data_IF_672040820373
#
_entry.id   IF_672040820373
#
_cell.length_a   1.000
_cell.length_b   1.000
_cell.length_c   1.000
_cell.angle_alpha   90.00
_cell.angle_beta   90.00
_cell.angle_gamma   90.00
#
_symmetry.space_group_name_H-M   'P 1'
#
loop_
_entity.id
_entity.type
_entity.pdbx_description
1 polymer ?
#
# COMPACT_ATOMS: atom_id res chain seq x y z
N UNK A 1 21.84 -2.44 0.23
CA UNK A 1 20.71 -3.08 1.60
C UNK A 1 20.29 -4.49 1.60
N UNK A 2 18.73 -4.31 2.42
CA UNK A 2 18.44 -5.58 2.14
C UNK A 2 17.93 -6.36 1.02
N UNK A 3 16.83 -5.07 0.27
CA UNK A 3 15.95 -5.31 -0.74
C UNK A 3 17.02 -5.58 -1.55
N UNK A 4 18.33 -4.42 -1.89
CA UNK A 4 19.07 -5.05 -2.95
C UNK A 4 19.75 -6.71 -2.90
N UNK A 5 19.54 -6.95 -1.71
CA UNK A 5 20.30 -8.48 -1.41
C UNK A 5 19.24 -9.55 -1.81
N UNK A 6 18.17 -9.23 -0.94
CA UNK A 6 16.28 -10.12 -1.59
C UNK A 6 16.24 -9.81 -3.22
N UNK A 7 16.34 -8.69 -4.44
CA UNK A 7 16.35 -8.64 -5.24
C UNK A 7 14.71 -9.32 -5.76
N UNK A 8 13.73 -8.29 -5.07
CA UNK A 8 12.54 -8.72 -5.47
C UNK A 8 11.74 -7.91 -6.56
N UNK A 9 11.29 -8.45 -7.10
CA UNK A 9 10.36 -7.86 -9.16
C UNK A 9 10.31 -6.82 -8.14
N UNK A 10 9.98 -6.08 -7.49
CA UNK A 10 9.94 -4.31 -6.82
C UNK A 10 9.91 -4.53 -5.38
N UNK A 11 9.26 -2.90 -5.00
CA UNK A 11 9.61 -2.14 -3.89
C UNK A 11 8.34 -1.54 -3.68
N UNK A 12 7.11 -2.11 -2.79
CA UNK A 12 5.93 -0.79 -2.42
C UNK A 12 6.68 -0.03 -1.11
N UNK A 13 6.43 1.42 -1.06
CA UNK A 13 6.17 2.05 0.22
C UNK A 13 5.09 2.34 0.68
N UNK A 14 3.70 1.84 1.44
CA UNK A 14 2.35 2.14 1.68
C UNK A 14 2.60 3.27 2.25
N UNK A 15 2.96 4.49 1.83
CA UNK A 15 2.64 5.98 2.68
C UNK A 15 3.87 6.19 3.83
N UNK A 16 3.56 7.74 4.33
CA UNK A 16 4.08 8.31 5.47
C UNK A 16 5.52 7.75 5.42
N UNK A 17 6.01 8.54 4.01
CA UNK A 17 7.71 8.39 3.66
C UNK A 17 8.30 9.51 4.28
N UNK A 18 7.77 10.76 5.02
CA UNK A 18 8.15 11.87 6.07
C UNK A 18 7.66 11.88 6.74
N UNK A 19 7.75 12.76 8.01
CA UNK A 19 7.24 13.01 8.98
C UNK A 19 6.50 14.83 8.61
N UNK A 20 7.05 15.14 8.07
CA UNK A 20 7.08 16.35 7.00
C UNK A 20 7.57 16.64 5.91
N UNK A 21 6.70 16.99 5.22
CA UNK A 21 6.34 16.89 4.01
C UNK A 21 7.20 18.21 3.35
N UNK A 22 6.72 19.16 4.13
CA UNK A 22 7.96 20.95 3.76
C UNK A 22 9.47 20.52 4.07
N UNK A 23 9.72 19.30 5.00
CA UNK A 23 11.36 19.85 5.46
C UNK A 23 12.02 19.04 3.97
N UNK A 24 12.81 19.89 3.45
CA UNK A 24 13.37 19.53 2.25
C UNK A 24 14.61 18.47 2.79
N UNK A 25 14.90 18.59 3.80
CA UNK A 25 16.04 17.68 4.46
C UNK A 25 15.80 16.60 4.98
N UNK A 26 14.26 16.13 5.38
CA UNK A 26 13.37 14.88 5.14
C UNK A 26 13.50 14.05 3.70
N UNK A 27 13.08 15.11 2.76
CA UNK A 27 12.75 14.68 1.55
C UNK A 27 14.42 13.94 1.03
N UNK A 28 15.50 15.22 1.07
CA UNK A 28 16.65 14.85 0.15
C UNK A 28 16.90 13.44 1.29
N UNK A 29 16.80 13.36 2.80
CA UNK A 29 17.37 12.35 3.15
C UNK A 29 17.00 10.82 3.00
N UNK A 30 15.29 10.89 2.46
CA UNK A 30 14.53 9.95 1.85
C UNK A 30 15.17 9.48 0.38
N UNK A 31 15.08 10.39 -0.41
CA UNK A 31 15.81 10.35 -1.68
C UNK A 31 16.89 9.71 -2.08
N UNK A 32 17.92 9.96 -0.74
CA UNK A 32 19.42 9.31 -0.90
C UNK A 32 19.55 8.07 -0.33
N UNK A 33 18.43 7.38 0.62
CA UNK A 33 18.62 6.18 0.93
C UNK A 33 17.95 5.40 0.00
N UNK A 34 16.84 6.14 -0.80
CA UNK A 34 16.16 4.93 -1.76
C UNK A 34 16.98 5.20 -3.25
N UNK A 35 17.90 6.31 -3.56
CA UNK A 35 18.64 5.90 -4.39
C UNK A 35 19.51 4.52 -4.33
N UNK A 36 19.75 4.37 -3.14
CA UNK A 36 20.87 3.27 -3.06
C UNK A 36 19.86 1.76 -3.54
N UNK A 37 18.70 2.00 -3.74
CA UNK A 37 18.26 1.06 -4.39
C UNK A 37 18.98 0.65 -5.65
N UNK A 38 19.09 -0.79 -6.02
CA UNK A 38 19.06 -1.50 -7.40
C UNK A 38 18.46 -0.99 -8.13
N UNK A 39 18.98 0.28 -9.49
CA UNK A 39 17.85 0.60 -10.26
C UNK A 39 16.78 -0.78 -10.95
N UNK A 40 17.71 -1.57 -11.22
CA UNK A 40 16.80 -2.72 -11.82
C UNK A 40 15.49 -3.18 -10.88
N UNK A 41 15.37 -2.63 -9.77
CA UNK A 41 14.43 -2.88 -8.37
C UNK A 41 13.37 -1.63 -8.90
N UNK A 42 12.51 -1.63 -9.47
CA UNK A 42 10.96 -0.69 -9.44
C UNK A 42 10.74 -0.66 -8.24
N UNK A 43 10.52 0.86 -7.50
CA UNK A 43 9.90 1.47 -6.30
C UNK A 43 8.72 2.01 -6.81
N UNK A 44 7.69 1.34 -6.35
CA UNK A 44 6.48 2.22 -5.95
C UNK A 44 5.89 3.00 -4.60
N UNK A 45 5.13 4.13 -4.91
CA UNK A 45 4.50 4.58 -3.85
C UNK A 45 3.35 4.48 -3.67
N UNK A 46 3.17 4.89 -2.34
CA UNK A 46 1.54 5.01 -1.92
C UNK A 46 1.44 6.54 -1.28
N UNK A 47 0.59 6.95 -1.27
CA UNK A 47 1.10 8.11 -0.36
C UNK A 47 0.01 8.37 0.94
N UNK A 48 0.61 8.63 2.34
CA UNK A 48 0.12 8.46 3.10
C UNK A 48 -0.33 9.48 3.64
N UNK A 49 -1.01 10.05 5.39
CA UNK A 49 -1.73 11.20 5.46
C UNK A 49 -0.46 12.24 5.81
N UNK A 50 0.88 11.74 5.84
CA UNK A 50 1.67 12.81 6.65
C UNK A 50 2.41 13.33 4.95
N UNK A 51 2.44 12.72 4.42
CA UNK A 51 2.95 13.08 2.65
C UNK A 51 1.80 14.25 2.09
N UNK A 52 0.60 14.28 2.01
CA UNK A 52 -0.66 15.13 1.48
C UNK A 52 -1.18 15.36 2.63
N UNK A 53 -0.99 15.25 4.11
CA UNK A 53 -1.93 15.93 4.94
C UNK A 53 -3.43 15.00 5.18
N UNK A 54 -3.83 14.87 6.20
CA UNK A 54 -5.23 14.59 7.07
C UNK A 54 -6.08 14.99 6.29
N UNK A 55 -6.46 16.34 5.57
CA UNK A 55 -7.11 16.69 4.79
C UNK A 55 -6.21 17.49 3.69
N UNK A 56 -6.26 16.61 2.35
CA UNK A 56 -5.27 17.47 1.30
C UNK A 56 -5.96 18.21 0.75
N UNK A 57 -5.05 18.92 -0.03
CA UNK A 57 -5.77 20.34 -0.28
C UNK A 57 -4.98 20.03 -1.90
N UNK A 58 -5.60 20.60 -3.17
CA UNK A 58 -4.89 20.51 -4.52
C UNK A 58 -3.06 21.29 -4.58
N UNK A 59 -2.98 21.79 -3.93
CA UNK A 59 -1.10 22.19 -3.66
C UNK A 59 -0.70 20.86 -2.87
N UNK A 60 -1.11 19.98 -1.66
CA UNK A 60 -0.47 19.14 -1.24
C UNK A 60 -0.54 18.08 -2.35
N UNK A 61 -0.93 17.83 -2.83
CA UNK A 61 -1.64 16.37 -3.65
C UNK A 61 -0.23 16.74 -5.10
N UNK A 62 -0.08 18.14 -5.34
CA UNK A 62 0.58 18.48 -6.75
C UNK A 62 2.26 18.03 -6.10
N UNK A 63 2.42 18.90 -4.45
CA UNK A 63 3.15 18.47 -4.00
C UNK A 63 3.66 17.11 -4.33
N UNK A 64 2.86 16.11 -3.80
CA UNK A 64 3.12 14.61 -3.68
C UNK A 64 3.48 14.65 -5.55
N UNK A 65 2.77 14.88 -6.15
CA UNK A 65 3.00 14.33 -7.66
C UNK A 65 4.27 14.76 -8.27
N UNK A 66 4.67 16.04 -7.88
CA UNK A 66 6.38 17.07 -8.11
C UNK A 66 7.32 15.82 -7.77
N UNK A 67 6.90 14.80 -6.44
CA UNK A 67 8.05 14.39 -5.35
C UNK A 67 8.02 12.80 -5.72
N UNK A 68 6.83 12.18 -6.31
CA UNK A 68 6.78 10.83 -6.41
C UNK A 68 5.46 10.24 -7.60
N UNK A 69 5.35 11.02 -8.18
CA UNK A 69 4.40 11.10 -9.48
C UNK A 69 3.29 10.95 -9.00
N UNK A 70 1.80 10.05 -10.02
CA UNK A 70 0.92 9.69 -9.68
C UNK A 70 0.87 9.16 -8.14
N UNK A 71 -0.65 10.12 -7.70
CA UNK A 71 -0.98 9.36 -6.16
C UNK A 71 -1.70 8.18 -6.03
N UNK A 72 -2.26 7.99 -7.60
CA UNK A 72 -3.13 7.15 -7.36
C UNK A 72 -2.72 6.45 -9.14
N UNK A 73 -2.77 5.06 -9.04
CA UNK A 73 -2.30 4.46 -10.93
C UNK A 73 -2.38 2.82 -10.45
N UNK A 74 -2.33 2.36 -11.76
CA UNK A 74 -1.92 0.66 -11.46
C UNK A 74 -0.86 0.54 -12.77
N UNK A 75 -0.32 -1.08 -12.32
CA UNK A 75 0.73 -1.57 -12.84
C UNK A 75 0.65 -3.09 -12.63
N UNK A 76 1.72 -3.48 -13.79
CA UNK A 76 1.22 -5.35 -13.78
C UNK A 76 2.73 -6.01 -13.51
N UNK A 77 2.16 -7.18 -13.16
CA UNK A 77 3.45 -7.61 -12.77
C UNK A 77 3.57 -9.07 -13.12
N UNK A 78 3.72 -9.86 -13.70
CA UNK A 78 4.18 -11.35 -13.74
C UNK A 78 2.57 -11.86 -14.00
N UNK A 79 1.69 -11.48 -14.68
CA UNK A 79 0.21 -11.87 -15.01
C UNK A 79 -0.62 -11.56 -13.82
N UNK A 80 -0.21 -10.69 -12.56
CA UNK A 80 -1.23 -9.88 -11.86
C UNK A 80 -1.08 -8.46 -11.66
N UNK A 81 -2.54 -7.60 -11.31
CA UNK A 81 -2.49 -6.52 -11.59
C UNK A 81 -2.08 -5.81 -10.07
N UNK A 82 -1.95 -4.69 -9.92
CA UNK A 82 -1.82 -4.09 -8.71
C UNK A 82 -2.16 -2.43 -8.89
N UNK A 83 -3.19 -2.22 -7.72
CA UNK A 83 -3.39 -0.80 -7.82
C UNK A 83 -3.39 -0.31 -6.51
N UNK A 84 -2.74 1.06 -6.64
CA UNK A 84 -2.30 2.23 -5.93
C UNK A 84 -3.40 3.29 -5.56
N UNK A 85 -3.79 3.46 -4.66
CA UNK A 85 -4.89 4.31 -3.92
C UNK A 85 -4.64 5.69 -2.53
N UNK A 86 -4.88 6.80 -3.26
CA UNK A 86 -5.06 7.84 -2.57
C UNK A 86 -6.13 7.72 -1.23
N UNK A 87 -5.20 6.91 0.15
CA UNK A 87 -7.00 6.88 1.17
C UNK A 87 -6.84 7.85 1.48
N UNK A 88 -5.71 8.84 1.53
CA UNK A 88 -5.77 10.53 2.27
C UNK A 88 -7.11 11.33 1.59
N UNK A 89 -6.99 11.42 0.45
CA UNK A 89 -8.75 11.95 -0.19
C UNK A 89 -9.68 11.39 0.18
N UNK A 90 -9.89 10.18 -0.17
CA UNK A 90 -10.81 9.10 0.84
C UNK A 90 -11.15 9.62 2.25
N UNK A 91 -10.29 9.75 3.34
CA UNK A 91 -10.87 9.80 4.66
C UNK A 91 -11.03 11.19 4.44
N UNK A 92 -10.92 12.63 3.89
CA UNK A 92 -11.07 13.25 4.06
C UNK A 92 -10.57 14.41 2.95
N UNK A 93 -12.00 14.60 1.74
CA UNK A 93 -11.95 15.28 0.63
C UNK A 93 -12.72 16.44 0.63
N UNK A 94 -12.87 17.27 1.93
CA UNK A 94 -13.26 18.41 1.99
C UNK A 94 -12.69 19.75 1.27
N UNK A 95 -11.67 20.05 0.95
CA UNK A 95 -10.40 20.42 0.18
C UNK A 95 -10.06 20.64 -1.36
N UNK A 96 -10.45 18.54 -2.12
CA UNK A 96 -10.52 18.85 -2.94
C UNK A 96 -11.53 17.63 -3.85
N UNK A 97 -12.84 18.43 -3.78
CA UNK A 97 -13.66 18.14 -4.34
C UNK A 97 -14.19 17.49 -5.59
N UNK A 98 -14.19 16.32 -5.71
CA UNK A 98 -14.59 15.35 -6.89
C UNK A 98 -13.46 14.49 -6.87
N UNK A 99 -12.35 14.73 -6.17
CA UNK A 99 -11.15 14.07 -6.78
C UNK A 99 -11.27 12.29 -6.03
N UNK A 100 -11.91 12.37 -4.87
CA UNK A 100 -12.43 10.96 -4.31
C UNK A 100 -13.17 10.58 -5.61
N UNK A 101 -14.14 10.81 -6.12
CA UNK A 101 -14.64 10.56 -7.26
C UNK A 101 -14.33 10.27 -8.13
N UNK A 102 -13.20 10.87 -8.94
CA UNK A 102 -12.34 10.16 -10.01
C UNK A 102 -11.46 9.65 -10.10
N UNK A 103 -10.98 9.23 -8.51
CA UNK A 103 -9.98 8.31 -7.85
C UNK A 103 -11.19 6.86 -8.21
N UNK A 104 -12.05 6.83 -7.40
CA UNK A 104 -13.45 5.60 -7.66
C UNK A 104 -13.52 5.72 -9.17
N UNK A 105 -14.08 6.21 -10.03
CA UNK A 105 -14.06 5.95 -11.44
C UNK A 105 -12.64 5.41 -11.92
N UNK A 106 -11.66 5.38 -11.96
CA UNK A 106 -10.28 5.48 -12.03
C UNK A 106 -10.27 3.50 -11.42
N UNK A 107 -10.74 3.69 -10.37
CA UNK A 107 -10.18 2.39 -9.61
C UNK A 107 -11.29 0.89 -10.48
N UNK A 108 -12.88 1.79 -10.61
CA UNK A 108 -14.14 0.88 -11.38
C UNK A 108 -13.16 0.10 -12.69
N UNK A 109 -12.45 1.49 -13.41
CA UNK A 109 -12.12 0.92 -14.92
C UNK A 109 -10.54 -0.04 -14.35
N UNK A 110 -9.87 0.17 -13.65
CA UNK A 110 -8.67 -0.41 -13.76
C UNK A 110 -9.20 -1.78 -13.23
N UNK A 111 -10.35 -1.95 -11.92
CA UNK A 111 -10.21 -3.55 -11.93
C UNK A 111 -11.50 -4.13 -12.98
N UNK A 112 -11.61 -3.41 -13.86
CA UNK A 112 -12.70 -3.98 -15.32
C UNK A 112 -11.97 -4.86 -15.84
N UNK A 113 -10.47 -3.57 -16.14
CA UNK A 113 -9.11 -4.14 -16.73
C UNK A 113 -8.51 -5.30 -16.88
N UNK A 114 -8.22 -5.15 -15.10
CA UNK A 114 -7.50 -6.52 -14.49
C UNK A 114 -8.25 -7.72 -14.68
N UNK A 115 -10.03 -7.98 -14.33
CA UNK A 115 -10.44 -8.92 -14.66
C UNK A 115 -10.34 -8.73 -16.33
N UNK A 116 -10.43 -8.27 -17.45
CA UNK A 116 -10.77 -8.68 -19.08
C UNK A 116 -9.67 -9.19 -18.88
N UNK A 117 -8.18 -8.92 -18.76
CA UNK A 117 -6.79 -9.99 -18.53
C UNK A 117 -6.69 -11.05 -18.39
N UNK A 118 -7.61 -11.42 -17.47
CA UNK A 118 -7.76 -12.77 -16.73
C UNK A 118 -6.40 -12.83 -15.40
N UNK A 119 -6.57 -11.34 -14.73
CA UNK A 119 -5.53 -11.13 -13.82
C UNK A 119 -5.30 -12.61 -12.53
N UNK A 120 -4.30 -13.02 -12.50
CA UNK A 120 -4.17 -14.65 -11.74
C UNK A 120 -4.23 -13.82 -10.56
N UNK A 121 -3.94 -12.28 -9.90
CA UNK A 121 -4.36 -11.69 -8.61
C UNK A 121 -4.62 -10.07 -9.21
N UNK A 122 -5.40 -9.67 -8.15
CA UNK A 122 -5.83 -7.91 -8.54
C UNK A 122 -5.58 -7.97 -6.21
N UNK A 123 -4.11 -6.70 -6.48
CA UNK A 123 -3.94 -6.82 -5.33
C UNK A 123 -3.87 -5.26 -5.36
N UNK A 124 -4.95 -4.68 -4.03
CA UNK A 124 -4.47 -2.97 -3.98
C UNK A 124 -4.08 -2.49 -2.83
N UNK A 125 -3.43 -1.67 -3.04
CA UNK A 125 -1.95 -0.83 -2.24
C UNK A 125 -2.66 0.48 -1.71
N UNK A 126 -2.64 0.77 0.00
CA UNK A 126 -3.22 2.09 0.32
C UNK A 126 -2.24 2.08 1.88
N UNK A 127 -2.75 3.66 2.39
CA UNK A 127 -2.25 3.87 3.31
C UNK A 127 -3.31 3.21 4.44
N UNK A 128 -4.19 4.31 4.56
CA UNK A 128 -5.24 3.72 5.49
C UNK A 128 -5.99 2.39 5.41
N UNK A 129 -5.69 1.59 6.41
CA UNK A 129 -6.83 0.40 6.71
C UNK A 129 -8.45 0.50 6.38
N UNK A 130 -8.52 -0.53 5.50
CA UNK A 130 -10.68 -0.13 5.76
C UNK A 130 -11.16 -0.12 6.61
N UNK A 131 -10.96 -1.43 7.66
CA UNK A 131 -11.13 -1.73 8.99
C UNK A 131 -10.19 -2.22 9.58
N UNK A 132 -10.26 -2.41 11.13
CA UNK A 132 -9.39 -3.13 11.63
C UNK A 132 -10.19 -4.79 12.37
N UNK A 133 -11.53 -4.98 12.94
CA UNK A 133 -12.33 -5.62 13.08
C UNK A 133 -13.05 -6.19 12.29
N UNK A 134 -14.07 -5.64 12.05
CA UNK A 134 -15.51 -5.44 11.41
C UNK A 134 -15.26 -4.58 10.47
N UNK A 135 -15.82 -4.81 9.51
CA UNK A 135 -16.40 -3.47 8.24
C UNK A 135 -17.21 -2.61 8.54
N UNK A 136 -18.17 -2.96 9.68
CA UNK A 136 -19.18 -1.88 10.20
C UNK A 136 -18.75 -1.05 11.58
N UNK A 137 -17.48 -1.76 11.72
CA UNK A 137 -16.66 -0.89 13.00
C UNK A 137 -17.76 0.67 12.40
N UNK A 138 -16.87 1.75 13.94
CA UNK A 138 -17.36 2.98 13.72
C UNK A 138 -16.30 3.23 13.65
N UNK A 139 -16.41 5.17 13.10
CA UNK A 139 -15.49 5.76 12.61
C UNK A 139 -14.08 6.01 13.23
N UNK A 140 -13.30 5.58 13.01
CA UNK A 140 -11.60 6.03 13.73
C UNK A 140 -10.87 6.64 13.10
N UNK A 141 -10.09 7.16 13.11
CA UNK A 141 -8.28 7.63 12.81
C UNK A 141 -7.42 6.26 12.42
N UNK A 142 -7.85 5.10 12.92
CA UNK A 142 -6.89 4.20 12.44
C UNK A 142 -8.04 3.49 11.46
N UNK A 143 -8.95 3.63 10.75
CA UNK A 143 -9.37 3.12 9.19
C UNK A 143 -10.34 3.93 8.55
N UNK A 144 -10.22 3.87 7.31
CA UNK A 144 -11.37 4.31 6.53
C UNK A 144 -12.71 4.63 6.91
N UNK A 145 -13.03 6.00 6.84
CA UNK A 145 -14.25 6.64 6.80
C UNK A 145 -15.57 4.98 6.37
N UNK A 146 -16.52 4.98 7.38
CA UNK A 146 -17.54 3.86 7.01
C UNK A 146 -17.92 3.68 5.89
N UNK A 147 -18.49 4.81 5.13
CA UNK A 147 -19.00 5.16 3.76
C UNK A 147 -18.14 5.17 2.46
N UNK A 148 -17.01 5.45 2.65
CA UNK A 148 -16.18 5.50 1.60
C UNK A 148 -15.44 3.84 1.56
N UNK A 149 -15.34 3.04 2.42
CA UNK A 149 -14.83 1.72 3.13
C UNK A 149 -15.95 0.89 2.53
N UNK A 150 -17.23 0.92 2.52
CA UNK A 150 -18.12 0.28 2.04
C UNK A 150 -18.49 0.28 0.45
N UNK A 151 -18.26 1.34 -0.39
CA UNK A 151 -18.03 1.55 -1.63
C UNK A 151 -16.59 0.28 -2.08
N UNK A 152 -15.96 1.10 -1.12
CA UNK A 152 -14.07 0.19 -1.67
C UNK A 152 -14.35 -1.32 -1.61
N UNK A 153 -14.99 -1.23 -0.59
CA UNK A 153 -15.05 -3.57 -0.02
C UNK A 153 -16.39 -3.90 -1.06
N UNK A 154 -17.46 -3.24 -1.47
CA UNK A 154 -18.64 -3.72 -2.58
C UNK A 154 -17.56 -3.96 -4.03
N UNK A 155 -16.84 -2.71 -4.51
CA UNK A 155 -15.87 -3.13 -5.62
C UNK A 155 -14.80 -4.26 -5.21
N UNK A 156 -14.63 -4.33 -4.21
CA UNK A 156 -13.40 -5.14 -4.18
C UNK A 156 -13.97 -6.38 -4.19
N UNK A 157 -14.69 -7.19 -3.89
CA UNK A 157 -16.24 -7.93 -3.58
C UNK A 157 -16.05 -8.59 -5.21
N UNK A 158 -16.95 -7.39 -5.79
CA UNK A 158 -17.53 -7.27 -7.25
C UNK A 158 -16.51 -8.07 -8.35
N UNK A 159 -15.20 -7.68 -7.64
CA UNK A 159 -14.22 -7.80 -9.14
C UNK A 159 -12.93 -8.48 -8.54
N UNK A 160 -13.14 -9.18 -7.33
CA UNK A 160 -12.49 -10.18 -6.85
C UNK A 160 -10.93 -10.30 -6.49
N UNK A 161 -10.99 -9.17 -5.51
CA UNK A 161 -9.59 -8.84 -5.22
C UNK A 161 -9.09 -9.52 -4.23
N UNK A 162 -7.75 -10.07 -4.73
CA UNK A 162 -7.23 -11.26 -3.73
C UNK A 162 -6.71 -11.01 -2.65
N UNK A 163 -6.00 -9.66 -2.60
CA UNK A 163 -5.40 -8.75 -1.09
C UNK A 163 -5.86 -7.39 -1.04
N UNK A 164 -5.54 -6.68 0.01
CA UNK A 164 -4.97 -5.27 -0.09
C UNK A 164 -4.70 -4.79 0.70
N UNK A 165 -2.82 -4.65 0.83
CA UNK A 165 -2.12 -3.95 2.15
C UNK A 165 -2.44 -2.51 1.88
N UNK A 166 -2.11 -2.45 3.59
CA UNK A 166 -1.89 -1.00 4.10
C UNK A 166 -0.64 -0.78 5.17
N UNK A 167 -0.11 0.54 5.37
CA UNK A 167 0.42 0.99 6.13
C UNK A 167 -0.52 1.40 7.76
N UNK A 168 -0.03 3.11 7.65
CA UNK A 168 -0.55 4.00 8.91
C UNK A 168 -0.79 3.45 10.36
N UNK A 169 -1.07 2.43 10.64
CA UNK A 169 -1.12 1.98 11.94
C UNK A 169 0.25 1.69 12.69
N UNK A 170 1.49 1.60 11.90
CA UNK A 170 2.98 1.47 12.81
C UNK A 170 2.79 0.34 13.55
N UNK A 171 1.74 -0.78 13.16
CA UNK A 171 1.68 -2.21 13.43
C UNK A 171 1.31 -3.50 12.73
N UNK A 172 1.52 -4.75 12.51
CA UNK A 172 0.93 -5.35 11.50
C UNK A 172 -0.68 -5.57 12.61
N UNK A 173 -1.54 -5.67 11.61
CA UNK A 173 -2.24 -6.05 11.51
C UNK A 173 -3.30 -7.40 10.05
N UNK A 174 -4.21 -8.26 10.28
CA UNK A 174 -4.15 -9.24 9.04
C UNK A 174 -5.55 -9.45 9.74
N UNK A 175 -6.50 -9.20 8.68
CA UNK A 175 -8.08 -9.98 8.98
C UNK A 175 -8.52 -10.61 7.33
N UNK A 176 -8.80 -12.22 7.51
CA UNK A 176 -9.91 -12.06 6.57
C UNK A 176 -10.92 -11.27 6.28
N UNK A 177 -11.65 -10.85 5.22
CA UNK A 177 -12.59 -10.70 4.42
C UNK A 177 -13.55 -11.21 3.16
N UNK A 178 -14.73 -12.05 3.45
CA UNK A 178 -14.61 -13.01 2.13
C UNK A 178 -13.38 -13.35 1.26
N UNK A 179 -12.78 -13.95 1.72
CA UNK A 179 -11.29 -14.63 0.96
C UNK A 179 -10.36 -13.64 0.32
N UNK A 180 -10.90 -12.24 1.06
CA UNK A 180 -9.69 -10.94 0.65
C UNK A 180 -8.91 -10.79 1.30
N UNK A 181 -7.53 -11.00 1.38
CA UNK A 181 -6.79 -10.99 2.79
C UNK A 181 -6.45 -9.27 2.51
N UNK A 182 -6.72 -8.88 3.91
CA UNK A 182 -6.85 -7.62 4.68
C UNK A 182 -5.58 -7.46 5.48
N UNK A 183 -4.62 -6.53 4.97
CA UNK A 183 -3.15 -7.02 5.71
C UNK A 183 -2.59 -5.76 6.06
N UNK A 184 -2.81 -5.33 7.07
CA UNK A 184 -1.78 -4.01 7.58
C UNK A 184 -0.41 -4.40 8.07
N UNK A 185 0.99 -3.42 7.27
CA UNK A 185 2.39 -3.96 7.35
C UNK A 185 2.49 -2.74 8.92
N UNK A 186 3.72 -3.27 9.51
CA UNK A 186 4.36 -2.62 10.65
C UNK A 186 5.52 -1.60 9.90
N UNK A 187 5.96 -0.51 10.59
CA UNK A 187 6.63 0.13 10.00
C UNK A 187 7.98 0.54 10.13
N UNK A 188 8.77 0.66 9.13
CA UNK A 188 10.15 1.13 8.87
C UNK A 188 10.80 1.67 10.10
N UNK A 189 10.34 2.93 10.20
CA UNK A 189 11.07 3.78 10.95
C UNK A 189 10.41 4.28 12.16
N UNK A 190 9.03 3.78 12.69
CA UNK A 190 8.08 4.36 13.56
C UNK A 190 7.42 3.13 14.34
N UNK A 191 7.71 1.77 14.70
CA UNK A 191 6.62 1.12 14.84
C UNK A 191 5.74 1.31 16.42
N UNK A 192 4.65 1.13 16.54
CA UNK A 192 3.60 1.61 17.40
C UNK A 192 2.98 0.19 18.27
N UNK A 193 3.47 -1.21 17.57
CA UNK A 193 3.09 -2.21 18.27
C UNK A 193 4.10 -3.07 19.11
N UNK A 194 4.05 -4.28 19.04
CA UNK A 194 5.26 -5.02 19.60
C UNK A 194 6.66 -5.61 18.65
N UNK A 195 5.77 -5.53 17.25
CA UNK A 195 6.78 -5.59 16.11
C UNK A 195 8.02 -4.55 15.89
N UNK A 196 9.19 -5.04 15.83
CA UNK A 196 10.48 -4.34 15.43
C UNK A 196 9.97 -3.04 14.68
N UNK A 197 11.05 -2.44 14.09
CA UNK A 197 11.48 -1.86 12.82
C UNK A 197 11.38 -2.88 12.05
N UNK A 198 10.92 -2.69 10.36
CA UNK A 198 10.86 -3.56 9.50
C UNK A 198 10.06 -3.68 8.69
N UNK A 199 9.62 -4.84 7.73
CA UNK A 199 9.09 -4.36 6.94
C UNK A 199 8.54 -6.45 6.00
N UNK A 200 7.57 -6.07 4.94
CA UNK A 200 6.76 -7.03 4.92
C UNK A 200 7.00 -7.75 3.34
N UNK A 201 7.85 -8.96 3.22
CA UNK A 201 7.93 -9.84 2.21
C UNK A 201 6.83 -10.10 2.08
N UNK A 202 6.52 -10.00 0.47
CA UNK A 202 5.15 -11.07 0.09
C UNK A 202 5.56 -11.14 -1.62
N UNK A 203 4.87 -12.84 -1.68
CA UNK A 203 5.12 -13.58 -2.64
C UNK A 203 3.83 -13.96 -2.70
N UNK A 204 3.72 -13.60 -4.28
CA UNK A 204 2.76 -13.98 -5.56
C UNK A 204 3.27 -15.06 -6.52
N UNK A 205 2.37 -16.15 -6.04
CA UNK A 205 2.23 -16.93 -7.32
C UNK A 205 1.10 -16.98 -8.15
N UNK A 206 0.70 -18.24 -9.52
CA UNK A 206 -0.64 -17.98 -9.94
C UNK A 206 -1.51 -18.44 -9.41
N UNK A 207 -1.68 -19.05 -8.08
CA UNK A 207 -2.82 -19.59 -7.04
C UNK A 207 -2.72 -19.00 -5.56
N UNK A 208 -1.84 -18.55 -5.05
CA UNK A 208 -1.77 -18.01 -4.40
C UNK A 208 -0.58 -16.94 -3.79
N UNK A 209 -1.19 -15.93 -2.88
CA UNK A 209 -0.48 -14.54 -1.94
C UNK A 209 -0.22 -15.26 -1.08
N UNK A 210 0.74 -15.38 -0.17
CA UNK A 210 1.92 -15.74 1.01
C UNK A 210 2.84 -14.36 1.25
N UNK A 211 2.51 -13.96 2.80
CA UNK A 211 3.33 -12.80 3.66
C UNK A 211 3.99 -13.01 4.09
N UNK A 212 4.96 -12.66 4.86
CA UNK A 212 5.46 -12.18 5.86
C UNK A 212 6.09 -11.05 6.51
N UNK A 213 6.39 -10.56 8.04
CA UNK A 213 7.02 -9.51 8.31
C UNK A 213 8.08 -10.09 8.84
N UNK A 214 9.14 -9.61 8.60
CA UNK A 214 10.64 -9.41 9.03
C UNK A 214 10.75 -7.88 9.90
N UNK A 215 11.56 -8.22 10.39
CA UNK A 215 12.59 -7.21 11.76
C UNK A 215 13.93 -7.12 11.50
N UNK A 216 14.17 -5.88 11.39
CA UNK A 216 15.35 -5.65 10.21
C UNK A 216 16.45 -6.42 10.78
N UNK A 217 17.05 -7.22 12.16
CA UNK A 217 17.58 -7.85 12.42
C UNK A 217 16.70 -9.55 12.22
N UNK A 218 16.03 -9.45 11.61
CA UNK A 218 15.61 -10.84 11.23
C UNK A 218 15.13 -11.65 9.61
N UNK A 219 16.56 -10.43 9.01
CA UNK A 219 16.05 -10.63 7.21
C UNK A 219 16.63 -11.80 6.77
N UNK A 220 15.47 -13.00 6.70
CA UNK A 220 16.02 -13.96 5.79
C UNK A 220 17.08 -13.81 4.39
N UNK A 221 17.70 -15.28 4.72
CA UNK A 221 18.66 -15.19 3.27
C UNK A 221 17.92 -15.84 2.24
N UNK A 222 18.30 -15.00 0.67
CA UNK A 222 17.43 -15.26 -0.44
C UNK A 222 17.03 -16.83 -0.86
N UNK A 223 17.68 -17.69 -0.15
CA UNK A 223 17.66 -19.16 -0.11
C UNK A 223 16.29 -19.57 0.55
N UNK A 224 16.55 -19.26 2.00
CA UNK A 224 15.56 -19.76 2.70
C UNK A 224 13.57 -19.06 2.47
N UNK A 225 13.87 -18.38 1.36
CA UNK A 225 12.42 -17.27 0.45
C UNK A 225 12.02 -18.38 0.11
N UNK A 226 12.92 -19.34 -1.29
CA UNK A 226 12.89 -20.33 -2.03
C UNK A 226 12.48 -21.58 -1.69
N UNK A 227 12.91 -21.74 -0.40
CA UNK A 227 12.60 -23.36 0.10
C UNK A 227 11.42 -23.45 0.82
N UNK A 228 10.77 -22.31 0.63
CA UNK A 228 9.35 -22.19 1.68
C UNK A 228 7.83 -22.41 0.25
N UNK A 229 8.35 -22.45 -0.84
CA UNK A 229 7.37 -22.59 -1.87
C UNK A 229 7.13 -23.41 -1.97
N UNK A 230 7.74 -24.93 -1.51
CA UNK A 230 7.71 -26.21 -1.51
C UNK A 230 7.02 -26.92 -0.57
N UNK A 231 6.48 -26.45 0.47
CA UNK A 231 5.90 -27.16 2.15
C UNK A 231 4.49 -26.75 1.62
#
# INVERSE_FOLDING_TARGET
GAANRLNPAFVIISGDMVEDRSDPGQLAELRRITAQLNPDIPLHWAPGNWDVGNTPTPETLEQYRENFGDDYYAFQHAGSSFIVLNTSVGFDDSQTPGEWDRQMAFLGKSLIEARNRASAHIVVILHHPLFLQDPNEADSWGAMPKEKRTSLLELFEAHAVSAVFSGHLHKCHHVNYKGIQMVTTGALGYPLGQEPSGFRIVKVSGDKIEHKYYGLDQIPEPEELTLNLNQ
#
